data_IF_345277323206
#
_entry.id   IF_345277323206
#
_cell.length_a   1.000
_cell.length_b   1.000
_cell.length_c   1.000
_cell.angle_alpha   90.00
_cell.angle_beta   90.00
_cell.angle_gamma   90.00
#
_symmetry.space_group_name_H-M   'P 1'
#
loop_
_entity.id
_entity.type
_entity.pdbx_description
1 polymer ?
#
# COMPACT_ATOMS: atom_id res chain seq x y z
N UNK A 1 23.66 57.39 19.38
CA UNK A 1 22.34 56.38 19.74
C UNK A 1 22.70 54.83 18.83
N UNK A 2 23.36 54.15 19.45
CA UNK A 2 23.55 52.93 18.95
C UNK A 2 22.47 51.91 19.48
N UNK A 3 20.97 51.93 18.96
CA UNK A 3 20.54 50.51 19.00
C UNK A 3 21.13 49.37 18.88
N UNK A 4 21.21 48.76 20.78
CA UNK A 4 21.23 47.71 20.65
C UNK A 4 20.28 46.54 19.60
N UNK A 5 20.43 45.19 18.73
CA UNK A 5 19.63 44.92 18.53
C UNK A 5 19.61 43.82 19.33
N UNK A 6 18.45 43.45 19.95
CA UNK A 6 18.74 42.09 21.07
C UNK A 6 18.18 40.85 20.40
N UNK A 7 18.84 40.05 19.88
CA UNK A 7 18.60 38.55 19.20
C UNK A 7 17.08 38.04 20.12
N UNK A 8 16.08 37.91 19.44
CA UNK A 8 15.33 37.13 19.79
C UNK A 8 15.59 35.66 20.27
N UNK A 9 15.82 35.09 21.40
CA UNK A 9 15.53 33.36 21.36
C UNK A 9 14.89 32.71 20.49
N UNK A 10 15.30 31.89 20.41
CA UNK A 10 14.37 30.58 19.12
C UNK A 10 13.79 30.15 20.64
N UNK A 11 11.86 30.24 20.40
CA UNK A 11 11.57 29.41 21.45
C UNK A 11 11.12 27.87 21.03
N UNK A 12 12.80 27.24 21.09
CA UNK A 12 12.28 25.81 20.95
C UNK A 12 11.55 25.24 22.54
N UNK A 13 10.30 24.92 22.12
CA UNK A 13 10.08 24.01 23.36
C UNK A 13 10.75 22.35 23.72
N UNK A 14 11.37 22.36 24.64
CA UNK A 14 12.70 21.96 24.83
C UNK A 14 11.97 20.06 24.95
N UNK A 15 10.93 19.84 24.62
CA UNK A 15 10.11 18.55 24.88
C UNK A 15 10.00 18.00 23.19
N UNK A 16 10.12 16.97 23.29
CA UNK A 16 9.72 16.39 22.28
C UNK A 16 8.32 16.35 21.68
N UNK A 17 7.99 16.26 20.29
CA UNK A 17 6.38 16.32 20.19
C UNK A 17 5.97 15.12 20.32
N UNK A 18 4.68 15.34 20.87
CA UNK A 18 3.55 14.14 20.81
C UNK A 18 2.80 13.83 20.03
N UNK A 19 3.04 13.26 19.48
CA UNK A 19 2.60 12.45 17.67
C UNK A 19 1.49 11.27 18.02
N UNK A 20 0.07 11.08 17.64
CA UNK A 20 -0.65 10.10 17.25
C UNK A 20 -0.52 9.94 16.18
N UNK A 21 -0.12 8.46 15.93
CA UNK A 21 -0.30 8.00 14.16
C UNK A 21 -1.75 7.21 14.31
N UNK A 22 -2.62 7.00 13.74
CA UNK A 22 -4.05 6.34 13.29
C UNK A 22 -3.95 5.35 12.73
N UNK A 23 -3.63 4.02 12.77
CA UNK A 23 -3.59 3.04 12.02
C UNK A 23 -2.26 2.49 11.99
N UNK A 24 -2.30 1.20 12.24
CA UNK A 24 -1.54 0.17 12.74
C UNK A 24 -0.84 -1.24 11.66
N UNK A 25 -1.43 -0.55 10.43
CA UNK A 25 -0.98 -0.86 8.99
C UNK A 25 0.27 -1.20 8.49
N UNK A 26 1.10 -1.43 7.81
CA UNK A 26 2.30 -1.11 6.81
C UNK A 26 2.87 0.29 7.10
N UNK A 27 1.73 1.03 6.58
CA UNK A 27 2.34 2.58 6.34
C UNK A 27 2.21 3.45 7.91
N UNK A 28 1.42 2.98 8.83
CA UNK A 28 1.37 4.03 10.50
C UNK A 28 2.53 3.17 11.13
N UNK A 29 2.81 1.75 11.25
CA UNK A 29 3.99 1.11 11.84
C UNK A 29 5.04 1.95 11.49
N UNK A 30 5.58 1.88 10.12
CA UNK A 30 6.91 2.40 9.78
C UNK A 30 6.86 3.85 9.75
N UNK A 31 5.44 4.87 9.82
CA UNK A 31 5.61 6.27 10.56
C UNK A 31 6.00 6.30 11.74
N UNK A 32 5.08 5.40 12.57
CA UNK A 32 5.44 5.53 14.20
C UNK A 32 6.93 5.08 14.55
N UNK A 33 7.26 3.69 13.73
CA UNK A 33 8.75 3.15 14.00
C UNK A 33 9.85 4.81 13.79
N UNK A 34 9.51 4.96 12.74
CA UNK A 34 11.01 6.68 12.50
C UNK A 34 10.30 7.59 12.57
N UNK A 35 9.01 7.88 13.16
CA UNK A 35 8.79 9.26 14.54
C UNK A 35 9.51 9.00 15.18
N UNK A 36 9.31 8.03 15.88
CA UNK A 36 10.22 7.72 17.33
C UNK A 36 11.93 7.48 17.46
N UNK A 37 12.03 6.54 16.07
CA UNK A 37 13.63 6.46 16.25
C UNK A 37 14.33 8.19 16.09
N UNK A 38 13.32 9.14 15.57
CA UNK A 38 13.91 10.25 15.79
C UNK A 38 13.98 10.99 16.69
N UNK A 39 13.19 10.80 18.23
CA UNK A 39 12.76 11.05 19.07
C UNK A 39 11.13 11.82 19.16
N UNK A 40 10.78 11.49 18.70
CA UNK A 40 9.32 12.08 18.60
C UNK A 40 8.58 11.11 19.98
N UNK A 41 7.64 11.74 20.72
CA UNK A 41 6.55 10.77 21.63
C UNK A 41 5.68 10.30 21.19
N UNK A 42 6.09 8.76 20.40
CA UNK A 42 4.76 8.52 19.31
C UNK A 42 3.65 7.02 20.38
N UNK A 43 2.49 7.19 19.84
CA UNK A 43 1.80 6.43 20.29
C UNK A 43 0.78 5.95 18.96
N UNK A 44 1.33 4.95 18.84
CA UNK A 44 0.37 4.45 17.67
C UNK A 44 -1.16 3.30 17.72
N UNK A 45 -1.91 4.14 17.59
CA UNK A 45 -3.58 3.92 17.84
C UNK A 45 -4.09 3.11 16.65
N UNK A 46 -4.52 1.51 16.81
CA UNK A 46 -5.58 0.82 15.82
C UNK A 46 -6.60 0.03 16.78
N UNK A 47 -7.75 0.09 16.24
CA UNK A 47 -8.64 -1.01 17.13
C UNK A 47 -8.26 -2.53 16.37
N UNK A 48 -7.68 -3.09 15.83
CA UNK A 48 -7.27 -4.22 15.68
C UNK A 48 -5.62 -4.83 16.39
N UNK A 49 -5.12 -5.35 16.06
CA UNK A 49 -3.59 -5.90 16.17
C UNK A 49 -2.72 -5.19 15.06
N UNK A 50 -1.48 -4.90 15.11
CA UNK A 50 -0.63 -4.80 14.02
C UNK A 50 -0.72 -5.32 12.66
N UNK A 51 -1.11 -4.54 11.75
CA UNK A 51 -0.80 -5.66 10.66
C UNK A 51 -2.36 -6.64 10.13
N UNK A 52 -3.41 -7.03 10.75
CA UNK A 52 -4.70 -7.75 10.63
C UNK A 52 -5.29 -7.40 9.62
N UNK A 53 -5.02 -5.49 8.97
CA UNK A 53 -5.92 -5.53 8.05
C UNK A 53 -5.20 -5.79 6.61
N UNK A 54 -5.01 -4.59 5.51
CA UNK A 54 -5.04 -5.00 3.65
C UNK A 54 -3.47 -5.57 4.18
N UNK A 55 -2.60 -5.11 4.61
CA UNK A 55 -0.91 -5.19 5.29
C UNK A 55 -1.07 -7.05 5.94
N UNK A 56 -1.44 -7.56 6.02
CA UNK A 56 -1.57 -9.17 6.48
C UNK A 56 -2.21 -9.88 4.81
N UNK A 57 -2.95 -9.23 4.67
CA UNK A 57 -3.38 -9.77 2.90
C UNK A 57 -2.34 -9.50 1.31
N UNK A 58 -2.09 -8.78 1.83
CA UNK A 58 -0.82 -8.41 0.57
C UNK A 58 0.12 -9.23 0.34
N UNK A 59 0.30 -9.34 -1.16
CA UNK A 59 0.96 -10.25 -1.48
C UNK A 59 2.68 -9.79 -1.53
N UNK A 60 2.61 -9.08 -0.67
CA UNK A 60 4.49 -8.52 -0.16
C UNK A 60 5.46 -8.15 -1.23
N UNK A 61 5.02 -7.87 -2.45
CA UNK A 61 5.70 -7.27 -3.60
C UNK A 61 6.36 -6.23 -3.24
N UNK A 62 7.49 -6.01 -3.44
CA UNK A 62 8.27 -4.61 -3.22
C UNK A 62 8.77 -4.26 -4.97
N UNK A 63 8.03 -3.63 -5.42
CA UNK A 63 7.59 -3.06 -6.93
C UNK A 63 8.07 -1.70 -7.21
N UNK A 64 9.06 -1.37 -7.38
CA UNK A 64 9.30 0.48 -7.72
C UNK A 64 9.27 0.29 -8.75
N UNK A 65 8.88 -0.44 -9.69
CA UNK A 65 9.08 0.06 -11.01
C UNK A 65 7.32 0.11 -11.45
N UNK A 66 6.27 -0.11 -10.35
CA UNK A 66 5.18 0.08 -10.46
C UNK A 66 4.73 1.49 -10.56
N UNK A 67 5.18 1.80 -11.47
CA UNK A 67 5.27 3.73 -11.98
C UNK A 67 3.64 3.99 -12.74
N UNK A 68 3.44 2.92 -13.47
CA UNK A 68 2.56 2.77 -14.31
C UNK A 68 1.21 3.36 -12.79
N UNK A 69 0.23 4.27 -13.98
CA UNK A 69 -0.95 4.63 -12.83
C UNK A 69 -1.95 3.35 -13.37
N UNK A 70 -3.05 2.84 -12.54
CA UNK A 70 -4.39 2.75 -12.82
C UNK A 70 -4.74 3.06 -13.27
N UNK A 71 -5.26 4.16 -14.21
CA UNK A 71 -5.97 4.59 -14.78
C UNK A 71 -5.33 5.34 -16.41
N UNK A 72 -5.05 4.51 -16.78
CA UNK A 72 -4.36 4.46 -18.20
C UNK A 72 -5.49 4.10 -19.57
N UNK A 73 -4.80 5.05 -20.68
CA UNK A 73 -6.21 5.33 -21.59
C UNK A 73 -6.86 4.08 -22.06
N UNK A 74 -5.71 3.00 -22.49
CA UNK A 74 -6.54 2.17 -22.88
C UNK A 74 -7.48 1.09 -21.71
N UNK A 75 -7.05 1.49 -20.63
CA UNK A 75 -8.47 0.68 -19.47
C UNK A 75 -9.81 1.50 -20.10
N UNK A 76 -10.03 2.56 -20.45
CA UNK A 76 -11.60 3.40 -20.28
C UNK A 76 -12.16 2.29 -21.70
N UNK A 77 -11.41 1.91 -22.83
CA UNK A 77 -12.23 1.40 -23.79
C UNK A 77 -12.79 -0.21 -23.43
N UNK A 78 -12.58 -0.55 -22.20
CA UNK A 78 -12.59 -2.64 -21.53
C UNK A 78 -13.41 -1.84 -20.88
N UNK A 79 -13.77 -0.78 -19.53
CA UNK A 79 -14.31 -0.82 -18.47
C UNK A 79 -15.75 -0.85 -18.67
N UNK A 80 -16.67 -1.03 -19.40
CA UNK A 80 -17.99 -1.01 -19.67
C UNK A 80 -17.86 -2.56 -19.26
N UNK A 81 -17.30 -3.39 -20.54
CA UNK A 81 -16.90 -4.71 -20.34
C UNK A 81 -16.91 -5.35 -18.87
N UNK A 82 -15.60 -5.06 -18.61
CA UNK A 82 -14.99 -5.49 -17.45
C UNK A 82 -16.41 -5.39 -16.47
N UNK A 83 -17.14 -4.19 -15.97
CA UNK A 83 -17.72 -4.15 -14.97
C UNK A 83 -19.26 -5.08 -14.74
N UNK A 84 -19.47 -5.23 -16.03
CA UNK A 84 -20.83 -5.84 -16.66
C UNK A 84 -20.00 -7.42 -16.36
N UNK A 85 -18.94 -8.23 -16.41
CA UNK A 85 -18.95 -9.21 -16.69
C UNK A 85 -18.38 -10.03 -15.04
N UNK A 86 -18.84 -10.48 -14.17
CA UNK A 86 -18.50 -10.71 -12.84
C UNK A 86 -17.71 -11.85 -12.89
N UNK A 87 -17.36 -12.61 -13.90
CA UNK A 87 -15.57 -13.14 -14.15
C UNK A 87 -14.44 -12.40 -14.16
N UNK A 88 -14.84 -10.77 -14.40
CA UNK A 88 -13.68 -10.13 -15.01
C UNK A 88 -13.00 -10.31 -13.59
N UNK A 89 -11.52 -9.57 -13.54
CA UNK A 89 -10.52 -9.04 -12.39
C UNK A 89 -11.07 -8.07 -11.60
N UNK A 90 -12.08 -7.34 -12.34
CA UNK A 90 -12.64 -5.94 -12.35
C UNK A 90 -14.32 -6.08 -12.27
N UNK A 91 -14.74 -6.10 -10.65
CA UNK A 91 -16.40 -5.95 -10.64
C UNK A 91 -16.84 -4.88 -9.77
N UNK A 92 -17.86 -4.24 -10.46
CA UNK A 92 -18.58 -3.29 -9.68
C UNK A 92 -20.09 -3.54 -9.36
N UNK A 93 -20.50 -3.81 -8.13
CA UNK A 93 -22.04 -4.28 -8.04
C UNK A 93 -22.95 -3.27 -8.22
N UNK A 94 -23.93 -3.50 -9.17
CA UNK A 94 -24.64 -2.59 -9.78
C UNK A 94 -25.50 -1.33 -8.79
N UNK A 95 -26.02 -1.77 -7.85
CA UNK A 95 -26.78 -1.45 -6.48
C UNK A 95 -25.45 -0.43 -5.60
N UNK A 96 -23.89 -0.21 -5.98
CA UNK A 96 -23.23 0.14 -5.31
C UNK A 96 -22.74 1.12 -6.42
N UNK A 97 -23.33 1.30 -7.84
CA UNK A 97 -22.69 2.50 -8.65
C UNK A 97 -22.70 3.60 -8.89
N UNK A 98 -23.84 4.39 -7.74
CA UNK A 98 -24.43 5.54 -7.64
C UNK A 98 -23.32 6.39 -6.92
N UNK A 99 -22.65 5.23 -5.60
CA UNK A 99 -21.76 5.66 -4.79
C UNK A 99 -20.56 5.49 -5.23
N UNK A 100 -20.20 4.77 -5.98
CA UNK A 100 -18.96 4.86 -7.04
C UNK A 100 -18.51 5.73 -7.94
N UNK A 101 -19.95 6.45 -8.52
CA UNK A 101 -19.68 7.44 -9.68
C UNK A 101 -18.43 8.43 -9.50
N UNK A 102 -18.87 9.18 -8.33
CA UNK A 102 -17.82 10.42 -8.06
C UNK A 102 -16.52 9.82 -8.41
N UNK A 103 -16.12 8.66 -7.53
CA UNK A 103 -14.71 8.75 -8.10
C UNK A 103 -14.24 8.09 -9.11
N UNK A 104 -15.15 7.27 -9.87
CA UNK A 104 -14.80 6.66 -11.36
C UNK A 104 -15.45 7.69 -12.49
N UNK A 105 -15.92 9.02 -12.17
CA UNK A 105 -15.22 10.03 -13.04
C UNK A 105 -14.35 10.64 -12.55
N UNK A 106 -14.00 10.72 -11.09
CA UNK A 106 -12.09 11.13 -10.92
C UNK A 106 -11.19 9.95 -11.86
N UNK A 107 -11.55 8.72 -11.71
CA UNK A 107 -10.70 7.90 -12.53
C UNK A 107 -10.05 8.08 -14.18
N UNK A 108 -11.75 8.20 -14.19
CA UNK A 108 -11.80 8.45 -16.10
C UNK A 108 -10.91 9.71 -16.44
N UNK A 109 -11.19 10.55 -15.44
CA UNK A 109 -10.46 12.09 -15.98
C UNK A 109 -8.95 11.77 -15.46
N UNK A 110 -8.53 11.17 -14.57
CA UNK A 110 -7.19 10.55 -14.29
C UNK A 110 -6.29 9.88 -15.27
N UNK A 111 -7.21 9.32 -16.64
CA UNK A 111 -6.57 8.73 -17.48
C UNK A 111 -6.40 9.55 -19.04
N UNK A 112 -5.84 11.21 -18.57
CA UNK A 112 -5.26 11.81 -19.58
C UNK A 112 -4.08 11.30 -19.50
N UNK A 113 -3.29 11.34 -21.09
CA UNK A 113 -1.72 11.07 -21.12
C UNK A 113 -1.15 11.96 -20.30
N UNK A 114 -1.47 13.26 -20.04
CA UNK A 114 -0.58 14.00 -19.21
C UNK A 114 -0.42 14.14 -18.18
N UNK A 115 -1.99 13.59 -17.17
CA UNK A 115 -1.85 13.00 -16.26
C UNK A 115 -1.54 11.78 -15.37
N UNK A 116 -1.51 10.61 -16.67
CA UNK A 116 -0.54 9.46 -16.40
C UNK A 116 0.35 9.80 -16.43
N UNK A 117 1.50 11.09 -16.91
CA UNK A 117 2.71 10.95 -17.19
C UNK A 117 3.41 11.94 -15.85
N UNK A 118 2.38 12.55 -15.24
CA UNK A 118 2.63 13.53 -13.71
C UNK A 118 1.89 12.30 -12.84
N UNK A 119 1.55 11.53 -12.55
CA UNK A 119 0.50 10.28 -12.22
C UNK A 119 2.13 9.67 -11.75
N UNK A 120 2.79 9.27 -13.02
CA UNK A 120 3.87 8.66 -12.75
C UNK A 120 5.30 8.41 -12.30
N UNK A 121 5.14 10.27 -12.48
CA UNK A 121 6.79 11.19 -11.96
C UNK A 121 6.44 11.17 -10.19
N UNK A 122 5.02 11.08 -10.17
CA UNK A 122 5.21 11.30 -8.46
C UNK A 122 4.83 9.83 -7.94
N UNK A 123 4.76 8.82 -8.33
CA UNK A 123 4.57 7.44 -8.25
C UNK A 123 6.24 6.97 -8.14
N UNK A 124 7.05 7.64 -9.15
CA UNK A 124 8.64 6.73 -9.56
C UNK A 124 8.92 7.95 -7.61
N UNK A 125 8.98 8.53 -7.75
CA UNK A 125 9.49 9.32 -6.87
C UNK A 125 9.12 8.83 -5.22
N UNK A 126 8.11 8.44 -4.94
CA UNK A 126 7.63 7.43 -3.82
C UNK A 126 8.00 6.29 -4.08
N UNK A 127 8.62 5.66 -5.08
CA UNK A 127 8.99 4.19 -4.99
C UNK A 127 10.49 4.14 -5.05
N UNK A 128 11.14 5.44 -5.61
CA UNK A 128 12.52 5.24 -5.49
C UNK A 128 13.47 4.36 -4.31
N UNK A 129 14.69 3.69 -4.51
CA UNK A 129 15.21 3.02 -3.57
C UNK A 129 14.65 2.35 -2.48
N UNK A 130 12.98 1.50 -2.90
CA UNK A 130 12.43 1.31 -1.84
C UNK A 130 12.90 0.03 -1.38
N UNK A 131 12.89 -1.32 -2.77
CA UNK A 131 14.10 -2.31 -2.01
C UNK A 131 14.85 -2.07 -0.72
N UNK A 132 16.17 -1.39 -1.51
CA UNK A 132 17.47 -0.98 -0.47
C UNK A 132 16.49 -0.02 1.05
N UNK A 133 15.67 0.35 0.89
CA UNK A 133 15.15 0.89 2.69
C UNK A 133 14.71 0.01 3.02
N UNK A 134 13.52 -0.62 2.33
CA UNK A 134 13.23 -2.46 2.93
C UNK A 134 14.04 -3.01 3.54
N UNK A 135 15.63 -3.16 2.80
CA UNK A 135 16.34 -4.22 3.33
C UNK A 135 17.27 -3.53 4.53
N UNK A 136 17.03 -2.23 4.36
CA UNK A 136 17.86 -1.44 6.02
C UNK A 136 16.53 -1.79 6.90
N UNK A 137 15.60 -1.30 6.41
CA UNK A 137 14.68 -1.43 7.88
C UNK A 137 14.77 -3.10 8.72
N UNK A 138 14.24 -4.36 7.42
CA UNK A 138 14.01 -5.65 7.94
C UNK A 138 15.86 -6.12 9.06
N UNK A 139 16.88 -5.32 8.46
CA UNK A 139 18.29 -5.61 9.04
C UNK A 139 18.30 -4.83 10.64
N UNK A 140 17.40 -3.29 10.17
CA UNK A 140 17.54 -2.86 11.54
C UNK A 140 17.10 -3.26 12.55
N UNK A 141 15.33 -3.94 12.20
CA UNK A 141 14.58 -4.57 13.11
C UNK A 141 14.63 -6.17 13.19
N UNK A 142 15.72 -6.40 13.06
CA UNK A 142 16.30 -7.94 12.98
C UNK A 142 15.45 -9.03 12.43
N UNK A 143 15.03 -8.67 11.40
CA UNK A 143 14.50 -9.66 10.27
C UNK A 143 14.87 -9.77 8.93
N UNK A 144 15.74 -9.90 9.06
CA UNK A 144 16.72 -9.27 7.36
C UNK A 144 16.41 -10.80 6.72
N UNK A 145 15.23 -12.38 6.84
CA UNK A 145 15.12 -13.38 6.31
C UNK A 145 13.28 -12.60 5.94
N UNK A 146 12.72 -11.95 5.99
CA UNK A 146 11.05 -11.81 5.64
C UNK A 146 11.53 -10.94 4.14
N UNK A 147 12.85 -10.70 3.73
CA UNK A 147 13.03 -9.85 2.18
C UNK A 147 13.88 -10.78 1.59
N UNK A 148 13.10 -10.85 0.37
CA UNK A 148 13.58 -11.67 -0.68
C UNK A 148 13.99 -11.02 -2.17
N UNK A 149 15.19 -10.84 -2.09
CA UNK A 149 15.85 -10.42 -3.99
C UNK A 149 15.67 -11.17 -4.22
N UNK A 150 14.51 -11.78 -5.13
CA UNK A 150 14.62 -12.66 -6.50
C UNK A 150 13.73 -12.15 -7.82
N UNK A 151 13.58 -10.81 -7.67
CA UNK A 151 12.85 -10.04 -8.76
C UNK A 151 11.72 -10.41 -8.73
N UNK A 152 10.73 -9.76 -9.86
CA UNK A 152 9.35 -10.52 -10.57
C UNK A 152 9.58 -10.51 -11.49
N UNK A 153 8.70 -11.30 -12.10
CA UNK A 153 8.70 -12.48 -13.45
C UNK A 153 6.92 -11.93 -13.93
N UNK A 154 6.98 -11.13 -15.17
CA UNK A 154 5.50 -10.75 -15.61
C UNK A 154 5.13 -11.95 -16.81
N UNK A 155 4.26 -12.97 -16.51
CA UNK A 155 4.33 -13.53 -17.65
C UNK A 155 2.83 -13.17 -18.71
N UNK A 156 3.33 -13.56 -20.10
CA UNK A 156 1.96 -12.92 -20.79
C UNK A 156 2.44 -14.13 -21.73
N UNK A 157 0.43 -14.67 -22.46
CA UNK A 157 0.42 -15.73 -23.18
C UNK A 157 1.04 -15.59 -24.37
N UNK A 158 1.57 -14.34 -25.36
CA UNK A 158 2.08 -14.43 -26.30
C UNK A 158 2.36 -12.57 -26.64
N UNK A 159 2.89 -12.19 -27.20
CA UNK A 159 3.43 -10.98 -28.07
C UNK A 159 2.50 -10.05 -28.15
N UNK A 160 1.38 -10.27 -28.73
CA UNK A 160 0.53 -9.47 -29.12
C UNK A 160 -0.68 -8.94 -27.38
N UNK A 161 -0.31 -9.60 -26.16
CA UNK A 161 -0.97 -9.79 -24.88
C UNK A 161 0.13 -8.41 -24.39
N UNK A 162 1.38 -8.90 -24.10
CA UNK A 162 2.38 -7.80 -23.90
C UNK A 162 2.11 -6.71 -24.73
N UNK A 163 2.17 -6.18 -25.50
CA UNK A 163 1.91 -5.19 -27.03
C UNK A 163 0.65 -4.41 -26.03
N UNK A 164 -0.03 -4.79 -25.80
CA UNK A 164 -1.10 -4.41 -24.83
C UNK A 164 -0.55 -3.13 -23.73
N UNK A 165 0.29 -3.63 -23.09
CA UNK A 165 0.75 -3.55 -21.76
C UNK A 165 2.12 -2.36 -22.28
N UNK A 166 2.59 -2.43 -23.90
CA UNK A 166 3.74 -1.53 -23.79
C UNK A 166 4.03 -0.12 -23.28
N UNK A 167 2.99 0.62 -23.47
CA UNK A 167 3.38 1.90 -22.31
C UNK A 167 3.67 1.51 -20.92
N UNK A 168 2.58 1.28 -20.55
CA UNK A 168 3.61 0.79 -19.00
C UNK A 168 5.24 0.14 -18.86
N UNK A 169 5.57 -0.61 -20.08
CA UNK A 169 6.45 -0.97 -20.41
C UNK A 169 7.73 -0.13 -21.09
N UNK A 170 7.60 0.74 -21.26
CA UNK A 170 8.29 1.92 -22.09
C UNK A 170 8.23 2.96 -20.77
N UNK A 171 7.21 3.13 -20.09
CA UNK A 171 7.84 3.93 -18.51
C UNK A 171 8.50 3.84 -17.67
N UNK A 172 8.28 2.24 -17.64
CA UNK A 172 9.81 1.68 -16.36
C UNK A 172 11.08 2.05 -17.29
N UNK A 173 11.23 1.97 -18.37
CA UNK A 173 12.63 1.64 -18.59
C UNK A 173 12.75 3.51 -19.02
N UNK A 174 11.76 4.04 -19.08
CA UNK A 174 11.87 5.92 -18.87
C UNK A 174 12.46 6.15 -17.46
N UNK A 175 12.23 5.50 -16.77
CA UNK A 175 12.27 5.43 -14.89
C UNK A 175 13.65 5.08 -15.00
N UNK A 176 14.04 4.55 -15.53
CA UNK A 176 15.24 3.65 -15.75
C UNK A 176 15.42 2.51 -14.61
N UNK A 177 14.04 1.48 -14.74
CA UNK A 177 14.11 0.41 -14.85
C UNK A 177 14.38 -0.70 -15.49
N UNK A 178 15.79 -1.70 -14.53
CA UNK A 178 15.56 -2.22 -16.33
C UNK A 178 15.00 -3.76 -16.11
N UNK A 179 14.55 -4.05 -17.31
CA UNK A 179 13.94 -4.81 -17.87
C UNK A 179 14.32 -6.32 -18.58
N UNK A 180 14.16 -6.73 -18.51
CA UNK A 180 14.79 -8.62 -19.33
C UNK A 180 13.67 -8.60 -19.55
N UNK A 181 13.41 -8.60 -21.07
CA UNK A 181 12.02 -10.12 -22.06
C UNK A 181 12.82 -11.33 -22.14
N UNK A 182 12.12 -11.70 -21.74
CA UNK A 182 12.17 -13.89 -22.01
C UNK A 182 11.54 -14.27 -22.96
N UNK A 183 12.12 -15.18 -23.67
CA UNK A 183 10.81 -16.13 -24.36
C UNK A 183 10.52 -17.45 -23.68
N UNK A 184 10.00 -18.34 -24.15
CA UNK A 184 9.66 -19.43 -23.15
C UNK A 184 10.44 -20.27 -22.58
N UNK A 185 11.83 -20.36 -23.32
CA UNK A 185 13.30 -21.08 -22.72
C UNK A 185 13.28 -20.58 -21.11
N UNK A 186 13.65 -19.09 -21.84
CA UNK A 186 14.05 -18.81 -20.15
C UNK A 186 13.14 -18.22 -19.22
N UNK A 187 11.30 -18.42 -19.50
CA UNK A 187 10.48 -18.72 -18.17
C UNK A 187 11.21 -19.44 -17.59
N UNK A 188 10.69 -20.74 -18.21
CA UNK A 188 11.51 -22.46 -17.82
C UNK A 188 12.42 -22.31 -17.02
N UNK A 189 13.60 -21.90 -17.21
CA UNK A 189 14.77 -22.06 -16.46
C UNK A 189 14.60 -20.98 -15.00
N UNK A 190 13.97 -20.15 -15.45
CA UNK A 190 13.48 -19.01 -13.56
C UNK A 190 12.25 -19.92 -13.23
N UNK A 191 11.22 -20.35 -13.90
CA UNK A 191 10.15 -20.53 -13.12
C UNK A 191 9.68 -21.92 -14.03
N UNK A 192 9.97 -23.38 -13.60
CA UNK A 192 9.99 -24.28 -14.42
C UNK A 192 8.44 -24.74 -14.06
N UNK A 193 7.70 -24.31 -12.90
CA UNK A 193 6.49 -25.14 -12.64
C UNK A 193 5.22 -24.19 -13.57
N UNK A 194 5.59 -23.32 -14.60
CA UNK A 194 4.89 -22.11 -15.11
C UNK A 194 4.19 -23.15 -16.63
N UNK A 195 3.07 -22.89 -16.39
CA UNK A 195 2.15 -23.61 -17.26
C UNK A 195 2.59 -23.59 -18.79
N UNK A 196 2.59 -24.05 -20.24
CA UNK A 196 2.79 -23.72 -21.47
C UNK A 196 1.84 -22.63 -22.26
N UNK A 197 0.81 -22.44 -21.01
CA UNK A 197 0.22 -21.17 -21.76
C UNK A 197 0.91 -19.82 -22.11
N UNK A 198 2.21 -19.42 -21.58
CA UNK A 198 2.94 -17.97 -21.07
C UNK A 198 4.20 -18.53 -22.10
N UNK A 199 3.82 -17.69 -23.30
CA UNK A 199 5.36 -17.62 -23.99
C UNK A 199 6.58 -16.57 -23.92
N UNK A 200 5.84 -15.16 -23.64
CA UNK A 200 6.52 -13.70 -23.20
C UNK A 200 6.61 -13.52 -21.46
N UNK A 201 7.81 -13.10 -21.01
CA UNK A 201 8.11 -12.74 -19.81
C UNK A 201 8.78 -11.84 -19.71
N UNK A 202 8.16 -10.91 -18.84
CA UNK A 202 9.22 -9.88 -18.69
C UNK A 202 9.79 -9.62 -17.48
N UNK A 203 11.38 -9.64 -17.33
CA UNK A 203 11.43 -9.62 -15.41
C UNK A 203 12.29 -8.59 -15.16
N UNK A 204 11.91 -8.50 -13.80
CA UNK A 204 12.25 -7.01 -13.30
C UNK A 204 13.28 -7.85 -11.80
N UNK A 205 14.91 -7.77 -12.22
CA UNK A 205 15.60 -8.40 -11.29
C UNK A 205 15.37 -7.72 -10.30
N UNK A 206 15.54 -5.93 -10.27
CA UNK A 206 15.64 -5.47 -8.67
C UNK A 206 14.39 -5.45 -7.63
N UNK A 207 13.59 -5.92 -8.02
CA UNK A 207 12.24 -5.86 -7.36
C UNK A 207 12.54 -7.47 -5.92
N UNK A 208 11.66 -7.05 -5.43
CA UNK A 208 12.04 -7.74 -4.13
C UNK A 208 10.39 -8.24 -3.30
N UNK A 209 10.82 -9.21 -2.24
CA UNK A 209 9.38 -9.60 -1.89
C UNK A 209 9.47 -9.73 -0.29
N UNK A 210 8.58 -8.88 0.27
CA UNK A 210 8.69 -9.58 1.93
C UNK A 210 7.76 -11.03 1.79
N UNK A 211 8.31 -11.61 2.52
CA UNK A 211 7.45 -13.22 2.45
C UNK A 211 6.29 -13.35 3.80
N UNK A 212 6.45 -12.51 4.40
CA UNK A 212 5.12 -12.69 5.33
C UNK A 212 4.85 -10.66 6.08
N UNK A 213 4.35 -10.42 5.05
CA UNK A 213 3.30 -9.27 5.62
C UNK A 213 3.14 -8.64 7.21
N UNK A 214 2.46 -9.81 7.35
CA UNK A 214 1.67 -9.67 8.37
C UNK A 214 3.51 -9.79 9.77
N UNK A 215 4.10 -10.50 9.44
CA UNK A 215 4.69 -10.57 10.42
C UNK A 215 5.89 -9.71 10.49
N UNK A 216 6.13 -9.12 9.18
CA UNK A 216 6.64 -7.56 8.80
C UNK A 216 6.36 -6.63 9.87
N UNK A 217 4.88 -6.28 9.60
CA UNK A 217 4.62 -5.19 10.08
C UNK A 217 4.81 -5.41 12.17
N UNK A 218 4.63 -6.54 12.71
CA UNK A 218 4.52 -7.23 14.20
C UNK A 218 5.65 -6.39 14.78
N UNK A 219 6.84 -7.21 13.36
CA UNK A 219 8.27 -7.05 13.42
C UNK A 219 8.80 -5.21 13.62
N UNK A 220 7.88 -4.80 12.98
CA UNK A 220 8.36 -3.07 13.16
C UNK A 220 7.54 -2.56 14.12
N UNK A 221 5.96 -2.82 14.68
CA UNK A 221 5.85 -2.37 15.75
C UNK A 221 6.65 -3.21 17.20
N UNK A 222 7.17 -4.03 17.17
CA UNK A 222 8.01 -4.51 18.44
C UNK A 222 8.87 -4.06 18.35
N UNK A 223 9.87 -3.53 17.54
CA UNK A 223 10.90 -2.45 17.49
C UNK A 223 10.75 -1.54 17.74
N UNK A 224 9.04 -0.52 17.29
CA UNK A 224 9.07 0.73 17.53
C UNK A 224 8.47 0.32 19.44
N UNK A 225 8.08 -0.20 20.06
CA UNK A 225 8.38 -0.48 21.33
C UNK A 225 9.23 -0.75 22.09
N UNK A 226 10.11 -1.37 21.99
CA UNK A 226 10.92 -1.13 22.27
C UNK A 226 11.63 -0.59 22.61
N UNK A 227 11.70 0.86 21.63
CA UNK A 227 12.12 2.03 21.40
C UNK A 227 11.42 3.26 22.39
N UNK A 228 10.62 2.53 23.98
CA UNK A 228 9.65 3.41 24.26
C UNK A 228 8.56 4.11 23.53
N UNK A 229 8.17 3.32 22.06
CA UNK A 229 6.60 3.87 21.60
C UNK A 229 5.71 3.29 22.20
N UNK A 230 4.33 3.91 21.89
CA UNK A 230 3.65 3.40 22.94
C UNK A 230 2.25 3.10 22.11
N UNK A 231 1.04 2.36 22.32
CA UNK A 231 0.80 1.28 21.64
C UNK A 231 -0.54 1.68 22.39
N UNK A 232 -1.62 1.65 21.84
CA UNK A 232 -3.76 1.93 21.78
C UNK A 232 -4.32 1.13 21.45
N UNK A 233 -4.83 -0.05 21.80
CA UNK A 233 -6.13 -0.40 20.85
C UNK A 233 -7.33 -0.07 21.68
N UNK A 234 -7.78 1.03 20.37
CA UNK A 234 -9.27 1.54 20.42
C UNK A 234 -9.48 2.01 19.11
N UNK A 235 -10.87 2.11 18.74
CA UNK A 235 -11.15 2.48 17.52
C UNK A 235 -11.30 4.04 17.54
N UNK A 236 -11.05 4.74 16.43
CA UNK A 236 -10.66 6.39 16.61
C UNK A 236 -12.08 6.51 15.68
N UNK A 237 -12.75 7.29 16.27
CA UNK A 237 -14.11 7.90 15.56
C UNK A 237 -14.28 9.04 14.84
N UNK A 238 -13.72 10.04 15.58
CA UNK A 238 -13.41 11.15 14.89
C UNK A 238 -11.89 11.81 15.61
N UNK A 239 -11.60 13.05 15.14
CA UNK A 239 -10.53 14.04 15.32
C UNK A 239 -11.07 15.28 15.50
N UNK A 240 -10.63 15.61 16.53
CA UNK A 240 -11.14 17.22 17.19
C UNK A 240 -10.20 17.66 17.40
N UNK A 241 -10.24 19.74 17.20
CA UNK A 241 -9.24 20.17 17.60
C UNK A 241 -9.68 21.18 19.00
N UNK A 242 -8.61 20.82 19.79
CA UNK A 242 -8.61 21.46 21.71
C UNK A 242 -8.11 22.36 21.53
N UNK A 243 -8.12 23.73 22.66
CA UNK A 243 -7.25 24.53 23.36
C UNK A 243 -6.74 24.25 24.40
N UNK A 244 -5.33 23.91 24.67
CA UNK A 244 -4.77 23.48 26.09
C UNK A 244 -4.03 24.74 26.49
N UNK A 245 -4.15 25.41 26.95
CA UNK A 245 -3.54 26.80 27.74
C UNK A 245 -3.11 27.56 26.30
N UNK A 246 -3.57 27.80 25.72
CA UNK A 246 -3.18 28.28 24.55
C UNK A 246 -2.78 28.23 23.29
N UNK A 247 -2.54 26.88 23.22
CA UNK A 247 -1.66 25.99 22.39
C UNK A 247 -2.73 25.00 21.96
N UNK A 248 -3.27 25.10 20.32
CA UNK A 248 -3.84 24.10 19.84
C UNK A 248 -3.23 23.09 19.52
N UNK A 249 -4.47 21.70 19.93
CA UNK A 249 -4.27 20.46 19.93
C UNK A 249 -4.79 19.36 19.39
N UNK A 250 -4.82 18.26 18.63
CA UNK A 250 -5.26 17.52 18.55
C UNK A 250 -5.85 16.36 19.22
N UNK A 251 -7.09 16.00 19.70
CA UNK A 251 -7.26 15.24 20.02
C UNK A 251 -8.06 13.41 19.11
N UNK A 252 -8.02 12.59 19.91
CA UNK A 252 -8.71 11.37 19.50
C UNK A 252 -10.06 10.98 20.00
N UNK A 253 -10.69 11.24 19.38
CA UNK A 253 -12.47 10.58 20.10
C UNK A 253 -12.62 8.84 20.35
N UNK A 254 -12.83 8.33 20.98
CA UNK A 254 -12.79 6.64 20.66
C UNK A 254 -14.23 6.42 21.08
N UNK A 255 -14.05 4.99 20.83
CA UNK A 255 -15.33 4.38 20.03
C UNK A 255 -16.70 4.56 21.71
N UNK A 256 -15.94 4.60 22.47
CA UNK A 256 -16.95 4.85 23.60
C UNK A 256 -17.30 6.18 24.08
N UNK A 257 -16.76 7.45 23.37
CA UNK A 257 -16.81 8.82 23.15
C UNK A 257 -15.96 9.61 23.89
N UNK A 258 -14.97 8.78 24.88
CA UNK A 258 -13.43 9.18 25.72
C UNK A 258 -12.77 9.90 24.41
N UNK A 259 -12.16 11.76 25.13
CA UNK A 259 -11.63 12.08 24.26
C UNK A 259 -10.09 12.34 25.17
N UNK A 260 -9.56 11.23 26.30
CA UNK A 260 -8.67 11.78 26.61
C UNK A 260 -7.18 12.32 26.12
N UNK A 261 -6.91 11.37 25.15
CA UNK A 261 -5.62 11.80 24.26
C UNK A 261 -5.74 13.05 23.51
N UNK A 262 -4.83 13.80 23.97
CA UNK A 262 -4.41 15.03 22.93
C UNK A 262 -2.83 14.96 22.72
N UNK A 263 -2.51 15.38 21.40
CA UNK A 263 -1.18 15.44 20.35
C UNK A 263 -1.13 16.42 20.19
N UNK A 264 0.16 16.73 19.82
CA UNK A 264 0.63 18.42 19.49
C UNK A 264 0.30 17.57 17.89
N UNK A 265 0.71 16.63 17.38
CA UNK A 265 -0.06 16.56 15.78
C UNK A 265 0.33 14.58 15.95
N UNK A 266 -1.03 14.93 14.64
CA UNK A 266 -1.83 13.49 14.39
C UNK A 266 -1.34 12.76 12.85
N UNK A 267 -1.03 11.85 12.44
CA UNK A 267 -1.15 11.25 10.92
C UNK A 267 -1.84 10.80 11.38
N UNK A 268 -2.89 10.74 9.90
CA UNK A 268 -4.00 9.97 9.67
C UNK A 268 -3.27 8.66 8.68
N UNK A 269 -3.15 7.34 9.09
CA UNK A 269 -2.71 6.10 8.20
C UNK A 269 -3.87 5.11 8.39
N UNK A 270 -5.07 5.17 8.48
CA UNK A 270 -6.23 4.55 8.41
C UNK A 270 -6.54 3.62 7.02
N UNK A 271 -5.53 3.65 6.54
CA UNK A 271 -6.00 2.77 5.22
C UNK A 271 -7.15 3.27 4.90
N UNK A 272 -8.35 2.42 4.38
CA UNK A 272 -9.33 2.58 3.59
C UNK A 272 -10.53 3.41 4.66
N UNK A 273 -10.48 3.19 5.98
CA UNK A 273 -11.40 4.10 6.56
C UNK A 273 -10.87 5.61 6.82
N UNK A 274 -9.73 5.91 6.19
CA UNK A 274 -9.00 7.13 6.14
C UNK A 274 -9.99 8.30 6.36
N UNK A 275 -11.00 8.67 5.29
CA UNK A 275 -11.80 9.06 4.63
C UNK A 275 -13.04 9.42 5.59
N UNK A 276 -13.11 8.51 6.42
CA UNK A 276 -14.36 8.69 7.90
C UNK A 276 -13.73 9.49 8.63
N UNK A 277 -12.49 9.82 9.04
CA UNK A 277 -11.84 10.70 10.19
C UNK A 277 -11.86 12.01 9.20
N UNK A 278 -11.74 12.04 7.99
CA UNK A 278 -11.12 13.09 7.59
C UNK A 278 -12.29 13.86 6.83
N UNK A 279 -13.22 13.43 6.80
CA UNK A 279 -14.49 13.95 5.95
C UNK A 279 -15.17 14.75 6.92
N UNK A 280 -15.23 14.84 7.92
CA UNK A 280 -15.78 15.52 8.89
C UNK A 280 -14.72 16.98 9.33
N UNK A 281 -14.27 16.70 8.96
CA UNK A 281 -13.04 18.01 9.11
C UNK A 281 -13.02 19.05 7.55
N UNK A 282 -13.92 18.65 6.50
CA UNK A 282 -14.22 19.30 5.52
C UNK A 282 -12.78 18.52 4.46
N UNK A 283 -12.00 17.84 4.63
CA UNK A 283 -10.94 17.11 3.77
C UNK A 283 -11.62 15.84 2.92
N UNK A 284 -11.77 16.73 1.97
CA UNK A 284 -12.65 15.42 0.76
C UNK A 284 -11.40 14.85 0.13
N UNK A 285 -10.86 13.96 0.75
CA UNK A 285 -9.99 12.57 -0.21
C UNK A 285 -10.82 11.44 -1.04
N UNK A 286 -11.06 11.71 -2.31
CA UNK A 286 -11.32 10.79 -3.18
C UNK A 286 -10.81 9.30 -3.13
N UNK A 287 -11.39 9.02 -1.60
CA UNK A 287 -10.79 7.66 -1.09
C UNK A 287 -12.12 6.71 -1.54
N UNK A 288 -11.24 5.10 -2.51
CA UNK A 288 -12.92 4.42 -2.53
C UNK A 288 -11.30 3.26 -2.18
N UNK A 289 -12.41 1.97 -1.66
CA UNK A 289 -11.88 0.62 -1.25
C UNK A 289 -12.22 -0.05 -2.45
N UNK A 290 -10.98 -0.61 -2.80
CA UNK A 290 -11.09 -1.48 -4.26
C UNK A 290 -10.83 -2.82 -3.19
N UNK A 291 -11.60 -3.53 -2.65
CA UNK A 291 -11.74 -4.97 -2.38
C UNK A 291 -10.59 -6.02 -3.05
N UNK A 292 -9.46 -6.62 -2.34
CA UNK A 292 -9.02 -7.52 -3.29
C UNK A 292 -8.82 -9.03 -2.24
N UNK A 293 -9.25 -9.97 -2.84
CA UNK A 293 -8.92 -11.67 -2.96
C UNK A 293 -7.51 -11.90 -2.39
N UNK A 294 -7.22 -12.60 -2.20
CA UNK A 294 -6.08 -14.05 -2.43
C UNK A 294 -7.01 -15.65 -2.06
N UNK A 295 -6.51 -16.33 -2.33
CA UNK A 295 -6.33 -17.90 -1.68
C UNK A 295 -4.69 -18.19 -1.22
N UNK A 296 -4.93 -18.74 -0.37
CA UNK A 296 -3.01 -19.41 0.34
C UNK A 296 -3.17 -20.88 0.27
N UNK A 297 -1.99 -21.66 -0.61
CA UNK A 297 -2.29 -22.75 -0.74
C UNK A 297 -0.97 -23.07 0.81
N UNK A 298 -1.49 -23.96 1.20
CA UNK A 298 -0.44 -24.68 2.43
C UNK A 298 0.62 -25.22 1.34
N UNK A 299 1.48 -25.34 1.64
CA UNK A 299 3.12 -26.36 1.84
C UNK A 299 3.49 -25.73 -0.16
N UNK A 300 3.07 -25.29 -0.54
CA UNK A 300 3.33 -24.77 -1.95
C UNK A 300 4.56 -23.62 -1.75
N UNK A 301 4.96 -23.37 -1.12
CA UNK A 301 5.89 -22.21 -1.30
C UNK A 301 7.32 -22.53 -2.24
N UNK A 302 7.30 -23.73 -2.58
CA UNK A 302 8.11 -24.11 -3.85
C UNK A 302 7.33 -24.45 -5.19
N UNK A 303 6.03 -23.86 -5.58
CA UNK A 303 5.70 -23.94 -6.95
C UNK A 303 6.29 -22.95 -7.50
N UNK A 304 6.69 -21.55 -7.11
CA UNK A 304 7.41 -20.76 -7.87
C UNK A 304 8.70 -20.18 -6.59
N UNK A 305 9.41 -19.75 -7.07
CA UNK A 305 10.96 -19.11 -6.48
C UNK A 305 10.73 -17.40 -6.42
N UNK A 306 10.16 -17.12 -6.84
CA UNK A 306 9.65 -15.39 -7.20
C UNK A 306 8.19 -15.07 -6.93
N UNK A 307 8.46 -13.98 -7.06
CA UNK A 307 6.80 -12.79 -7.24
C UNK A 307 6.38 -13.46 -8.86
N UNK A 308 5.74 -13.72 -9.45
CA UNK A 308 5.21 -14.27 -10.86
C UNK A 308 3.32 -13.63 -10.70
N UNK A 309 3.78 -12.60 -11.66
CA UNK A 309 2.32 -11.57 -11.74
C UNK A 309 1.61 -12.24 -13.19
N UNK A 310 0.33 -12.73 -13.67
CA UNK A 310 -0.29 -13.61 -14.70
C UNK A 310 -1.24 -12.20 -15.36
N UNK A 311 -0.26 -11.09 -16.14
CA UNK A 311 -0.59 -9.98 -16.67
C UNK A 311 -1.82 -9.80 -17.60
N UNK A 312 -2.14 -11.00 -18.25
CA UNK A 312 -3.42 -11.34 -18.72
C UNK A 312 -4.77 -11.53 -17.43
N UNK A 313 -4.69 -11.83 -16.59
CA UNK A 313 -5.23 -12.18 -15.44
C UNK A 313 -4.71 -10.78 -14.25
N UNK A 314 -3.88 -10.28 -14.45
CA UNK A 314 -4.06 -8.96 -13.43
C UNK A 314 -3.67 -10.27 -12.05
N UNK A 315 -3.21 -10.90 -11.92
CA UNK A 315 -3.12 -12.29 -10.78
C UNK A 315 -1.51 -11.94 -10.25
N UNK A 316 -1.48 -11.90 -8.99
CA UNK A 316 0.13 -11.96 -8.35
C UNK A 316 0.13 -13.59 -7.53
N UNK A 317 0.79 -13.74 -7.96
CA UNK A 317 1.66 -15.05 -7.45
C UNK A 317 2.90 -15.28 -6.34
N UNK A 318 2.73 -15.66 -5.42
CA UNK A 318 4.08 -15.05 -4.41
C UNK A 318 4.33 -16.25 -3.84
N UNK A 319 5.42 -16.91 -3.65
CA UNK A 319 6.10 -17.73 -2.31
C UNK A 319 5.95 -16.91 -1.06
N UNK A 320 5.11 -17.77 -0.29
CA UNK A 320 5.15 -16.84 1.01
C UNK A 320 5.74 -17.59 2.00
N UNK A 321 5.90 -16.98 3.27
CA UNK A 321 6.62 -18.09 4.73
C UNK A 321 5.49 -18.86 4.65
N UNK A 322 4.47 -19.25 4.54
CA UNK A 322 3.58 -20.64 4.56
C UNK A 322 3.15 -20.86 3.85
N UNK A 323 3.24 -21.08 2.56
CA UNK A 323 2.88 -21.11 1.47
C UNK A 323 3.07 -20.69 0.21
N UNK A 324 2.24 -20.99 -0.72
CA UNK A 324 1.64 -19.93 -2.10
C UNK A 324 0.73 -18.86 -1.71
N UNK A 325 0.74 -17.79 -1.93
CA UNK A 325 -0.63 -16.40 -2.18
C UNK A 325 -0.65 -16.57 -3.89
N UNK A 326 -1.90 -16.47 -3.60
CA UNK A 326 -2.28 -16.20 -5.19
C UNK A 326 -3.44 -14.81 -4.68
N UNK A 327 -2.86 -13.65 -5.05
CA UNK A 327 -3.34 -12.54 -4.97
C UNK A 327 -4.23 -11.56 -6.01
N UNK A 328 -5.48 -11.46 -5.92
CA UNK A 328 -5.70 -10.50 -7.65
C UNK A 328 -6.74 -10.15 -6.84
N UNK A 329 -7.66 -9.54 -8.50
CA UNK A 329 -8.85 -9.30 -8.79
C UNK A 329 -9.30 -7.63 -7.94
N UNK A 330 -10.28 -6.98 -8.49
CA UNK A 330 -11.08 -5.16 -7.84
C UNK A 330 -12.09 -5.83 -7.76
N UNK A 331 -12.98 -5.13 -6.91
CA UNK A 331 -14.34 -5.04 -6.56
C UNK A 331 -14.25 -4.11 -6.08
N UNK A 332 -15.03 -2.99 -6.43
CA UNK A 332 -15.86 -1.81 -5.89
C UNK A 332 -16.88 -2.05 -5.06
N UNK A 333 -16.88 -1.99 -3.95
CA UNK A 333 -17.87 -2.71 -3.20
C UNK A 333 -18.51 -1.87 -1.66
N UNK A 334 -17.52 -0.80 -1.09
CA UNK A 334 -17.09 -0.24 -0.48
C UNK A 334 -16.86 -0.86 1.15
N UNK A 335 -16.87 -0.41 2.14
CA UNK A 335 -16.76 -0.67 3.67
C UNK A 335 -17.21 -1.67 4.06
N UNK A 336 -18.92 -1.86 3.85
CA UNK A 336 -20.02 -2.35 4.71
C UNK A 336 -20.02 -3.91 4.04
N UNK A 337 -20.35 -3.78 2.76
CA UNK A 337 -20.82 -5.22 2.11
C UNK A 337 -20.27 -6.40 2.19
N UNK A 338 -20.45 -7.59 2.80
CA UNK A 338 -19.98 -8.83 2.96
C UNK A 338 -19.21 -9.36 1.83
N UNK A 339 -18.16 -9.87 1.96
CA UNK A 339 -17.03 -10.62 0.76
C UNK A 339 -17.66 -11.15 0.02
N UNK A 340 -17.92 -11.51 -1.01
CA UNK A 340 -17.95 -12.47 -2.21
C UNK A 340 -16.90 -13.60 -2.40
N UNK A 341 -16.62 -14.62 -1.59
CA UNK A 341 -15.87 -15.81 -1.87
C UNK A 341 -16.11 -16.06 -3.04
N UNK A 342 -17.15 -16.33 -3.86
CA UNK A 342 -16.58 -16.46 -5.75
C UNK A 342 -15.32 -16.05 -6.02
N UNK A 343 -15.02 -14.80 -5.84
CA UNK A 343 -13.91 -14.15 -6.22
C UNK A 343 -12.26 -14.69 -5.87
N UNK A 344 -12.25 -15.40 -4.55
CA UNK A 344 -11.35 -16.09 -4.46
C UNK A 344 -11.48 -17.86 -4.74
N UNK A 345 -12.29 -18.36 -5.19
CA UNK A 345 -12.64 -19.25 -5.96
C UNK A 345 -11.78 -18.94 -7.50
N UNK A 346 -12.40 -18.10 -7.43
CA UNK A 346 -11.57 -17.67 -9.40
C UNK A 346 -10.07 -17.65 -9.35
N UNK A 347 -9.35 -16.98 -8.31
CA UNK A 347 -8.23 -17.44 -7.96
C UNK A 347 -7.44 -18.68 -7.67
N UNK A 348 -8.12 -19.28 -7.37
CA UNK A 348 -7.87 -20.71 -7.00
C UNK A 348 -8.01 -21.49 -8.46
N UNK A 349 -8.96 -21.42 -9.08
CA UNK A 349 -9.01 -21.93 -10.55
C UNK A 349 -7.81 -21.45 -11.41
N UNK A 350 -7.78 -20.05 -11.81
CA UNK A 350 -6.75 -20.08 -12.29
C UNK A 350 -5.37 -20.46 -11.81
N UNK A 351 -4.92 -20.47 -10.44
CA UNK A 351 -3.45 -21.00 -9.85
C UNK A 351 -3.55 -22.49 -10.40
N UNK A 352 -4.66 -23.38 -10.12
CA UNK A 352 -5.01 -24.96 -10.18
C UNK A 352 -4.30 -24.83 -12.28
N UNK A 353 -5.04 -23.55 -12.79
CA UNK A 353 -4.95 -24.17 -14.54
C UNK A 353 -3.54 -23.74 -14.50
N UNK A 354 -2.74 -22.93 -14.33
CA UNK A 354 -1.74 -22.18 -14.26
C UNK A 354 0.24 -22.76 -13.38
N UNK A 355 -0.50 -23.52 -12.89
CA UNK A 355 0.94 -24.51 -12.05
C UNK A 355 0.32 -25.68 -11.80
N UNK A 356 1.68 -26.61 -11.73
CA UNK A 356 1.34 -27.71 -11.36
C UNK A 356 1.52 -27.78 -9.55
N UNK A 357 1.39 -29.13 -9.16
CA UNK A 357 1.85 -29.26 -7.90
C UNK A 357 1.36 -28.26 -6.66
N UNK A 358 -0.28 -28.11 -7.34
CA UNK A 358 -1.12 -27.54 -5.95
C UNK A 358 -2.56 -28.43 -5.63
N UNK A 359 -1.48 -28.97 -4.56
CA UNK A 359 -2.26 -30.12 -4.42
C UNK A 359 -3.30 -30.08 -2.41
N UNK A 360 -3.16 -28.85 -2.33
CA UNK A 360 -4.06 -28.57 -1.14
C UNK A 360 -5.26 -28.26 -1.45
N UNK A 361 -6.37 -29.00 -1.03
CA UNK A 361 -7.66 -29.47 -1.41
C UNK A 361 -8.38 -28.14 -0.86
N UNK A 362 -8.06 -27.80 0.24
CA UNK A 362 -8.54 -26.57 0.96
C UNK A 362 -7.73 -25.20 1.40
N UNK A 363 -7.37 -24.32 0.53
CA UNK A 363 -6.94 -23.14 0.55
C UNK A 363 -7.53 -22.14 1.34
N UNK A 364 -6.74 -21.44 1.95
CA UNK A 364 -7.39 -20.79 3.00
C UNK A 364 -7.85 -19.47 1.96
N UNK A 365 -8.87 -18.68 2.51
CA UNK A 365 -9.13 -17.47 1.45
C UNK A 365 -9.77 -15.85 2.24
N UNK A 366 -9.10 -15.06 1.94
CA UNK A 366 -9.72 -13.69 2.52
C UNK A 366 -9.52 -12.68 1.49
N UNK A 367 -10.21 -11.13 2.25
CA UNK A 367 -10.52 -10.16 1.79
C UNK A 367 -9.79 -9.32 2.18
N UNK A 368 -9.31 -8.05 1.78
CA UNK A 368 -9.35 -7.04 1.99
C UNK A 368 -9.31 -5.84 1.50
N UNK A 369 -9.31 -4.22 2.35
CA UNK A 369 -9.67 -3.23 1.51
C UNK A 369 -8.75 -2.61 1.25
N UNK A 370 -8.24 -1.57 -0.43
CA UNK A 370 -7.32 -1.40 -0.53
C UNK A 370 -7.91 0.10 -0.63
N UNK A 371 -6.83 0.58 0.19
CA UNK A 371 -6.89 1.90 -0.24
C UNK A 371 -6.72 3.23 -1.43
N UNK A 372 -7.60 3.16 -2.34
CA UNK A 372 -7.56 3.60 -3.92
C UNK A 372 -7.32 5.06 -4.17
N UNK A 373 -6.49 5.70 -4.20
CA UNK A 373 -6.86 7.38 -5.57
C UNK A 373 -7.23 6.95 -6.81
N UNK A 374 -8.11 8.08 -7.36
CA UNK A 374 -8.26 7.94 -8.76
C UNK A 374 -7.18 7.76 -9.50
N UNK A 375 -6.23 8.76 -9.18
CA UNK A 375 -4.74 8.51 -10.20
C UNK A 375 -3.84 8.29 -9.40
N UNK A 376 -4.27 6.88 -8.93
CA UNK A 376 -3.24 5.97 -7.94
C UNK A 376 -2.25 6.88 -7.02
N UNK A 377 -2.08 8.14 -7.05
CA UNK A 377 -0.97 8.68 -6.07
C UNK A 377 -1.75 8.74 -4.76
N UNK A 378 -0.93 8.92 -4.11
CA UNK A 378 -1.04 8.78 -2.04
C UNK A 378 -1.09 10.23 -2.02
N UNK A 379 -1.83 10.57 -1.26
CA UNK A 379 -1.44 11.69 -0.18
C UNK A 379 -0.72 11.35 1.07
N UNK A 380 0.37 11.95 0.80
CA UNK A 380 1.40 12.24 1.89
C UNK A 380 2.20 13.34 2.11
N UNK A 381 1.56 13.72 3.56
CA UNK A 381 2.30 15.05 4.13
C UNK A 381 1.34 16.02 4.85
N UNK A 382 1.46 17.60 5.09
CA UNK A 382 0.51 18.41 6.14
C UNK A 382 -0.90 18.28 5.34
N UNK A 383 -2.24 17.89 6.22
CA UNK A 383 -3.41 18.69 5.65
C UNK A 383 -3.42 20.24 5.59
N UNK A 384 -3.92 20.29 4.31
CA UNK A 384 -4.29 21.97 4.16
C UNK A 384 -5.01 22.42 4.81
N UNK A 385 -4.72 23.41 5.58
CA UNK A 385 -5.75 24.47 6.40
C UNK A 385 -6.00 23.60 7.92
N UNK A 386 -5.26 22.72 7.95
CA UNK A 386 -5.46 22.21 9.39
C UNK A 386 -3.82 21.84 10.13
N UNK A 387 -3.15 22.69 10.56
CA UNK A 387 -1.93 22.49 11.30
C UNK A 387 -1.88 21.59 12.10
N UNK A 388 -1.22 20.82 12.52
CA UNK A 388 -0.56 19.45 13.13
C UNK A 388 -1.28 18.31 12.47
N UNK A 389 -2.05 18.37 11.62
CA UNK A 389 -2.88 17.17 11.00
C UNK A 389 -2.01 16.60 9.92
N UNK A 390 -1.54 15.29 9.61
CA UNK A 390 -0.80 15.03 8.34
C UNK A 390 -1.78 13.85 7.96
N UNK A 391 -1.99 13.40 6.83
CA UNK A 391 -1.94 12.14 5.68
C UNK A 391 -1.20 11.23 5.19
N UNK A 392 -1.37 10.34 5.35
CA UNK A 392 -0.71 9.15 4.54
C UNK A 392 -1.80 8.44 4.33
N UNK A 393 -2.14 8.50 3.16
CA UNK A 393 -3.28 7.35 2.46
C UNK A 393 -3.55 7.30 1.24
N UNK A 394 -4.30 6.64 1.04
CA UNK A 394 -4.25 6.37 -0.56
C UNK A 394 -3.74 5.30 -1.39
N UNK A 395 -2.60 4.23 -0.51
CA UNK A 395 -1.01 3.83 -1.27
C UNK A 395 -1.86 2.79 -2.29
N UNK A 396 -2.73 1.97 -2.15
CA UNK A 396 -3.97 1.07 -2.98
C UNK A 396 -3.00 -0.40 -2.64
N UNK A 397 -2.29 -0.22 -3.60
CA UNK A 397 -2.55 -1.99 -3.74
C UNK A 397 -0.28 -2.05 -3.40
N UNK A 398 0.23 -0.53 -3.52
CA UNK A 398 1.60 -0.64 -3.39
C UNK A 398 1.98 -0.06 -1.61
N UNK A 399 1.37 -0.54 -0.74
CA UNK A 399 1.07 0.11 0.43
C UNK A 399 2.80 -0.42 1.03
N UNK A 400 2.95 -1.70 1.05
CA UNK A 400 4.37 -2.32 1.31
C UNK A 400 5.42 -1.69 0.77
N UNK A 401 5.06 -1.52 -0.55
CA UNK A 401 6.56 -0.93 -1.59
C UNK A 401 6.78 0.12 -1.02
N UNK A 402 6.00 1.23 -0.76
CA UNK A 402 5.84 2.79 -0.03
C UNK A 402 6.09 3.40 1.29
N UNK A 403 5.42 2.21 2.35
CA UNK A 403 5.80 2.77 3.68
C UNK A 403 7.03 3.45 4.60
N UNK A 404 7.98 2.52 3.77
CA UNK A 404 8.89 3.11 4.25
C UNK A 404 9.52 4.83 4.01
N UNK A 405 9.33 5.04 2.79
CA UNK A 405 9.94 5.88 1.79
C UNK A 405 8.43 7.18 2.23
N UNK A 406 7.37 6.54 2.52
CA UNK A 406 6.01 7.63 3.34
C UNK A 406 6.77 7.84 4.86
N UNK A 407 7.31 7.00 5.54
CA UNK A 407 7.42 7.07 6.87
C UNK A 407 8.83 8.24 7.01
N UNK A 408 9.73 8.01 5.70
CA UNK A 408 10.66 9.19 6.13
C UNK A 408 10.41 10.75 5.71
N UNK A 409 9.45 10.57 4.31
CA UNK A 409 8.94 11.61 3.97
C UNK A 409 7.98 12.61 4.87
N UNK A 410 7.44 11.84 5.78
CA UNK A 410 6.48 12.51 7.13
C UNK A 410 7.46 12.97 7.90
N UNK A 411 8.49 11.95 8.71
CA UNK A 411 9.18 12.00 9.58
C UNK A 411 10.13 13.76 9.09
N UNK A 412 10.78 13.38 7.94
CA UNK A 412 11.68 14.66 7.33
C UNK A 412 10.93 15.55 7.58
N UNK A 413 9.79 15.61 7.23
CA UNK A 413 8.94 16.99 7.21
C UNK A 413 8.50 17.80 8.85
N UNK A 414 8.75 16.59 9.76
CA UNK A 414 7.38 16.77 10.76
C UNK A 414 9.03 17.24 12.00
N UNK A 415 9.83 16.48 12.04
CA UNK A 415 11.27 16.38 12.65
C UNK A 415 12.46 17.01 11.82
N UNK A 416 12.56 18.03 12.38
CA UNK A 416 13.52 18.45 11.69
C UNK A 416 15.31 17.57 12.19
N UNK A 417 16.04 16.84 11.72
CA UNK A 417 17.11 16.13 11.82
C UNK A 417 17.89 17.00 13.54
N UNK A 418 17.75 16.49 14.91
CA UNK A 418 18.42 16.77 15.71
C UNK A 418 19.95 17.57 14.59
N UNK A 419 20.08 18.70 14.72
CA UNK A 419 21.53 19.11 14.41
C UNK A 419 22.72 18.68 15.17
#
# INVERSE_FOLDING_TARGET
MQHQNTPIPPSASSRPPRVAVVGAGIVGSAIAYELQKRGAEVTLIDRDEPGQACSYGNSGAISPGSVAPLAMPGVLASLPAMLLDERSPLYLPLPYLPRALPWLLRFIASASPRRVEQAAERLHAIHVNAVQRHLQLTQEIGVPELLVRRGHLHLYPDAAALDKDATSWRMRKEFGYDVERLDRAGIEALEPNVGRRYQVGMFLQDHATIVNPGRYVQAIVRAFEQRGGSRLRTEVRALRRADFAGRPRWCVVEADGRTDQCFDEIVVAAGAWSRQLTAPLGLDIPLESQRGYHVQFRDAARVVSRTVVLADRKVFVTPMEEGLRVGGTVEIGGLSRPPDMRRAAMLERIARETFDGLDDPAPSRWMGHRPCMPDSVPIVGPAEGHPGLWLAVGHGHLGVTDSVNTAYRIADAMVSPAA
#
